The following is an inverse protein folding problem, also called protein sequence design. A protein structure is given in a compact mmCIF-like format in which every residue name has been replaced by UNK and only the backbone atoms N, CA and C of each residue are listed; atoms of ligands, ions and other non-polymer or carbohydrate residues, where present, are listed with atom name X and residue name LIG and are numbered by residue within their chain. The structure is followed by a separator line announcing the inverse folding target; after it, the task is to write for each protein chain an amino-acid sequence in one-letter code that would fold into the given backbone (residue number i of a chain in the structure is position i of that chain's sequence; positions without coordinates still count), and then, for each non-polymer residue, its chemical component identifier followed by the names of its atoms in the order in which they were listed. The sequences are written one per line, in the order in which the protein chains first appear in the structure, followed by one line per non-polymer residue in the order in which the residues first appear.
data_IF_948647727219
#
_entry.id   IF_948647727219
#
_cell.length_a   1.000
_cell.length_b   1.000
_cell.length_c   1.000
_cell.angle_alpha   90.00
_cell.angle_beta   90.00
_cell.angle_gamma   90.00
#
_symmetry.space_group_name_H-M   'P 1'
#
loop_
_entity.id
_entity.type
_entity.pdbx_description
1 polymer ?
#
# COMPACT_ATOMS: atom_id res chain seq x y z
N UNK A 1 -8.94 -12.20 -7.82
CA UNK A 1 -8.58 -11.37 -8.66
C UNK A 1 -7.81 -10.02 -8.35
N UNK A 2 -7.21 -9.84 -8.60
CA UNK A 2 -5.79 -9.08 -8.23
C UNK A 2 -6.41 -7.81 -8.01
N UNK A 3 -7.72 -6.82 -9.17
CA UNK A 3 -7.93 -5.73 -8.61
C UNK A 3 -8.61 -5.67 -7.68
N UNK A 4 -9.03 -6.94 -6.71
CA UNK A 4 -10.33 -6.76 -6.01
C UNK A 4 -8.79 -6.90 -4.75
N UNK A 5 -8.22 -7.46 -4.82
CA UNK A 5 -7.20 -7.94 -3.74
C UNK A 5 -6.55 -6.43 -3.65
N UNK A 6 -5.81 -5.62 -4.78
CA UNK A 6 -5.59 -4.40 -4.40
C UNK A 6 -6.35 -3.25 -3.71
N UNK A 7 -7.56 -3.18 -4.46
CA UNK A 7 -8.42 -2.59 -4.05
C UNK A 7 -8.91 -2.67 -2.51
N UNK A 8 -8.97 -3.72 -2.10
CA UNK A 8 -9.15 -4.14 -0.43
C UNK A 8 -8.11 -3.41 0.10
N UNK A 9 -6.67 -3.81 0.25
CA UNK A 9 -5.60 -3.02 0.71
C UNK A 9 -5.27 -1.98 0.72
N UNK A 10 -5.90 -1.00 -0.45
CA UNK A 10 -6.08 -0.09 -0.53
C UNK A 10 -6.89 0.60 0.20
N UNK A 11 -8.42 0.19 0.76
CA UNK A 11 -9.19 0.87 0.73
C UNK A 11 -8.98 0.80 2.26
N UNK A 12 -8.64 -0.59 2.98
CA UNK A 12 -8.31 -0.75 4.31
C UNK A 12 -7.31 0.36 4.86
N UNK A 13 -6.31 0.89 4.29
CA UNK A 13 -5.07 1.76 4.52
C UNK A 13 -5.93 3.16 4.66
N UNK A 14 -6.91 3.95 3.51
CA UNK A 14 -7.48 4.59 3.46
C UNK A 14 -8.71 5.20 4.17
N UNK A 15 -9.07 4.12 4.47
CA UNK A 15 -10.59 4.12 5.37
C UNK A 15 -10.06 3.87 6.85
N UNK A 16 -8.81 3.30 7.29
CA UNK A 16 -8.51 3.48 8.79
C UNK A 16 -7.37 4.98 8.50
N UNK A 17 -6.62 5.49 8.02
CA UNK A 17 -6.46 7.05 8.36
C UNK A 17 -7.54 7.93 8.32
N UNK A 18 -8.90 7.74 7.61
CA UNK A 18 -10.00 8.86 7.86
C UNK A 18 -10.33 8.14 9.34
N UNK A 19 -10.66 7.09 9.61
CA UNK A 19 -11.16 6.68 10.93
C UNK A 19 -10.27 7.09 12.12
N UNK A 20 -8.62 7.13 11.99
CA UNK A 20 -7.77 7.76 13.02
C UNK A 20 -6.46 8.64 12.42
N UNK A 21 -6.75 9.56 12.04
CA UNK A 21 -5.51 10.42 11.44
C UNK A 21 -4.46 10.50 12.34
N UNK A 22 -4.55 10.95 13.50
CA UNK A 22 -3.43 10.73 14.65
C UNK A 22 -2.70 9.07 14.88
N UNK A 23 -3.13 8.01 14.40
CA UNK A 23 -2.51 6.66 14.20
C UNK A 23 -1.93 6.52 13.35
N UNK A 24 -2.11 6.79 12.36
CA UNK A 24 -1.93 6.89 10.68
C UNK A 24 -0.15 7.66 10.81
N UNK A 25 -0.23 8.98 11.03
CA UNK A 25 0.61 9.40 11.21
C UNK A 25 1.77 8.64 12.04
N UNK A 26 1.58 8.38 13.31
CA UNK A 26 1.85 7.91 13.91
C UNK A 26 2.89 6.63 13.30
N UNK A 27 1.72 5.63 12.60
CA UNK A 27 2.44 4.52 12.19
C UNK A 27 3.21 4.85 10.91
N UNK A 28 2.91 5.92 9.85
CA UNK A 28 3.60 6.21 8.92
C UNK A 28 5.74 6.31 9.26
N UNK A 29 5.41 7.40 10.51
CA UNK A 29 6.78 7.18 11.35
C UNK A 29 7.56 6.47 11.89
N UNK A 30 6.90 5.57 11.97
CA UNK A 30 7.33 4.30 13.00
C UNK A 30 7.83 3.12 11.82
N UNK A 31 7.05 3.18 10.29
CA UNK A 31 7.69 2.62 9.09
C UNK A 31 8.95 3.30 8.54
N UNK A 32 9.59 4.82 8.78
CA UNK A 32 10.09 4.93 8.16
C UNK A 32 11.14 5.70 9.48
N UNK A 33 11.40 4.72 10.87
CA UNK A 33 12.50 4.71 11.36
C UNK A 33 13.07 3.46 11.68
N UNK A 34 14.14 4.33 11.06
CA UNK A 34 15.21 3.03 10.90
C UNK A 34 15.59 2.15 12.13
N UNK A 35 15.72 2.95 13.13
CA UNK A 35 16.01 2.45 14.51
C UNK A 35 15.27 1.87 15.55
N UNK A 36 13.91 1.57 14.64
CA UNK A 36 12.86 0.61 15.41
C UNK A 36 12.94 -0.68 14.66
N UNK A 37 12.90 -1.62 15.00
CA UNK A 37 13.49 -2.85 14.31
C UNK A 37 12.28 -3.38 14.49
N UNK A 38 11.88 -4.00 13.00
CA UNK A 38 10.84 -5.23 12.59
C UNK A 38 11.11 -6.68 13.64
N UNK A 39 9.71 -6.92 13.97
CA UNK A 39 9.61 -8.27 14.45
C UNK A 39 10.02 -9.27 13.32
N UNK A 40 11.39 -10.40 13.80
CA UNK A 40 11.12 -11.49 12.67
C UNK A 40 9.83 -12.04 12.28
N UNK A 41 8.83 -12.29 12.98
CA UNK A 41 7.89 -13.03 12.86
C UNK A 41 6.67 -12.19 11.77
N UNK A 42 7.10 -11.01 12.40
CA UNK A 42 6.39 -9.96 11.06
C UNK A 42 6.77 -9.67 9.81
N UNK A 43 8.09 -9.78 9.84
CA UNK A 43 8.66 -9.79 8.37
C UNK A 43 8.25 -10.81 7.73
N UNK A 44 8.44 -12.61 8.30
CA UNK A 44 8.34 -13.54 7.92
C UNK A 44 6.97 -13.58 7.34
N UNK A 45 6.31 -12.83 8.06
CA UNK A 45 4.82 -13.03 7.46
C UNK A 45 4.41 -12.35 6.32
N UNK A 46 5.51 -10.64 6.19
CA UNK A 46 5.26 -10.21 5.12
C UNK A 46 5.44 -10.66 3.97
N UNK A 47 6.57 -10.83 4.31
CA UNK A 47 7.23 -11.81 2.67
C UNK A 47 6.22 -13.16 2.56
N UNK A 48 5.58 -14.28 3.01
CA UNK A 48 4.90 -15.23 3.17
C UNK A 48 4.21 -14.87 2.16
N UNK A 49 3.39 -13.83 2.59
CA UNK A 49 1.93 -13.63 1.89
C UNK A 49 2.40 -12.56 0.55
N UNK A 50 3.40 -12.14 0.53
CA UNK A 50 3.81 -11.19 -0.58
C UNK A 50 4.09 -12.61 -1.85
N UNK A 51 5.18 -13.38 -1.69
CA UNK A 51 5.10 -14.95 -2.10
C UNK A 51 3.97 -15.36 -2.72
N UNK A 52 3.14 -15.52 -1.77
CA UNK A 52 1.81 -15.91 -1.87
C UNK A 52 1.24 -15.18 -3.29
N UNK A 53 1.08 -13.75 -3.10
CA UNK A 53 0.24 -13.28 -4.22
C UNK A 53 1.60 -13.30 -5.36
N UNK A 54 2.29 -12.26 -5.39
CA UNK A 54 3.46 -12.45 -6.37
C UNK A 54 3.33 -13.71 -6.98
N UNK A 55 3.60 -14.74 -6.71
CA UNK A 55 3.54 -16.01 -7.60
C UNK A 55 2.20 -16.57 -8.15
N UNK A 56 0.94 -16.61 -7.34
CA UNK A 56 -0.22 -16.80 -8.07
C UNK A 56 -0.52 -15.56 -9.26
N UNK A 57 -0.38 -14.20 -8.74
CA UNK A 57 -0.42 -13.01 -10.24
C UNK A 57 0.44 -13.27 -11.57
N UNK A 58 1.54 -14.24 -10.80
CA UNK A 58 2.29 -13.81 -12.15
C UNK A 58 2.36 -15.39 -13.07
N UNK A 59 1.73 -16.08 -12.45
CA UNK A 59 0.79 -17.19 -12.95
C UNK A 59 -0.08 -17.39 -13.60
N UNK A 60 -0.78 -16.33 -13.19
CA UNK A 60 -2.39 -16.25 -13.96
C UNK A 60 -2.31 -14.86 -14.80
N UNK A 61 -1.08 -14.49 -14.88
CA UNK A 61 -0.77 -13.47 -16.19
C UNK A 61 -1.24 -11.75 -15.93
N UNK A 62 -1.49 -11.60 -14.07
CA UNK A 62 -2.36 -10.55 -13.84
C UNK A 62 -0.94 -9.62 -13.01
N UNK A 63 0.17 -9.98 -12.82
CA UNK A 63 1.19 -9.83 -12.33
C UNK A 63 2.42 -10.01 -13.36
N UNK A 64 3.04 -8.94 -13.37
CA UNK A 64 4.35 -8.82 -14.18
C UNK A 64 5.54 -9.39 -13.88
N UNK A 65 6.17 -10.32 -14.77
CA UNK A 65 6.94 -11.35 -14.41
C UNK A 65 8.41 -10.56 -13.91
N UNK A 66 8.48 -9.80 -13.84
CA UNK A 66 10.33 -8.55 -13.34
C UNK A 66 10.19 -8.02 -12.11
N UNK A 67 8.97 -8.34 -11.70
CA UNK A 67 9.21 -7.74 -10.45
C UNK A 67 9.30 -8.48 -8.97
N UNK A 68 9.67 -8.49 -8.04
CA UNK A 68 10.56 -9.04 -6.29
C UNK A 68 9.04 -8.66 -5.15
N UNK A 69 9.00 -9.54 -4.71
CA UNK A 69 8.29 -9.47 -3.37
C UNK A 69 8.09 -7.63 -2.81
N UNK A 70 9.70 -6.92 -2.71
CA UNK A 70 9.88 -6.09 -2.38
C UNK A 70 8.95 -4.88 -3.25
N UNK A 71 8.82 -4.92 -4.45
CA UNK A 71 8.38 -3.98 -5.07
C UNK A 71 6.88 -4.02 -5.24
N UNK A 72 6.30 -5.51 -5.34
CA UNK A 72 4.86 -5.75 -5.16
C UNK A 72 4.30 -5.07 -3.82
N UNK A 73 5.57 -4.97 -2.78
CA UNK A 73 5.06 -4.24 -1.01
C UNK A 73 5.02 -2.45 -1.38
N UNK A 74 6.06 -2.13 -2.11
CA UNK A 74 6.27 -0.66 -2.69
C UNK A 74 4.75 -0.40 -3.09
N UNK A 75 4.52 -1.02 -4.19
CA UNK A 75 3.13 -0.53 -5.03
C UNK A 75 1.88 -1.11 -4.15
N UNK A 76 1.91 -2.19 -3.24
CA UNK A 76 0.47 -2.04 -2.51
C UNK A 76 0.46 -1.69 -0.87
N UNK A 77 1.75 -1.05 -0.64
CA UNK A 77 1.68 -0.34 0.66
C UNK A 77 2.14 0.89 0.42
N UNK A 78 3.48 0.93 0.36
CA UNK A 78 4.47 2.39 0.03
C UNK A 78 3.76 3.13 -0.47
N UNK A 79 2.84 3.14 -1.82
CA UNK A 79 2.10 4.01 -2.91
C UNK A 79 1.11 4.90 -1.73
N UNK A 80 0.22 3.70 -1.57
CA UNK A 80 -1.07 4.22 -0.10
C UNK A 80 -0.30 5.25 1.06
N UNK A 81 0.78 4.32 1.25
CA UNK A 81 1.07 5.07 2.51
C UNK A 81 1.76 6.57 2.26
N UNK A 82 2.76 6.58 0.61
CA UNK A 82 2.63 7.76 0.85
C UNK A 82 1.71 8.90 0.17
N UNK A 83 0.97 8.40 -0.46
CA UNK A 83 -0.08 9.24 -0.53
C UNK A 83 -0.47 10.18 0.33
N UNK A 84 -0.86 9.31 1.42
CA UNK A 84 -1.35 9.80 3.02
C UNK A 84 0.07 10.69 3.26
N UNK A 85 0.94 10.50 3.66
CA UNK A 85 2.46 11.42 3.95
C UNK A 85 2.51 12.55 3.11
N UNK A 86 2.31 12.05 1.94
CA UNK A 86 2.20 13.79 1.05
C UNK A 86 1.10 14.46 1.38
N UNK A 87 -0.35 14.13 1.69
CA UNK A 87 -1.37 15.13 2.05
C UNK A 87 -1.30 15.74 3.24
N UNK A 88 -0.60 14.76 4.52
CA UNK A 88 -0.35 15.24 5.83
C UNK A 88 0.42 16.16 5.66
N UNK A 89 1.45 16.27 5.06
CA UNK A 89 2.96 17.18 5.21
C UNK A 89 2.98 18.61 4.26
N UNK A 90 2.66 17.93 2.67
CA UNK A 90 2.39 19.33 1.88
C UNK A 90 0.75 19.81 1.72
N UNK A 91 -0.12 19.07 1.72
CA UNK A 91 -1.16 19.41 1.34
C UNK A 91 -1.34 19.89 -0.63
N UNK A 92 -0.73 19.22 -1.22
CA UNK A 92 -0.36 19.48 -3.17
C UNK A 92 -1.48 19.74 -3.67
N UNK A 93 -3.08 18.58 -3.26
CA UNK A 93 -3.94 18.77 -3.48
C UNK A 93 -5.13 19.23 -2.55
N UNK A 94 -4.70 20.43 -2.56
CA UNK A 94 -6.32 21.52 -1.62
C UNK A 94 -7.94 20.97 -1.98
N UNK A 95 -8.49 20.14 -2.66
CA UNK A 95 -9.81 20.09 -2.92
C UNK A 95 -9.89 18.73 -2.04
N UNK A 96 -11.33 18.98 -1.34
CA UNK A 96 -11.66 17.99 -1.06
C UNK A 96 -11.89 17.00 -1.32
N UNK A 97 -11.32 15.57 -1.44
CA UNK A 97 -11.57 14.43 -2.19
C UNK A 97 -12.33 13.50 -1.58
N UNK A 98 -13.57 13.30 -2.00
CA UNK A 98 -14.26 11.71 -1.44
C UNK A 98 -13.60 10.23 -1.33
N UNK A 99 -13.36 9.95 -0.19
CA UNK A 99 -12.41 8.57 0.37
C UNK A 99 -12.69 7.65 -0.77
N UNK A 100 -13.90 7.07 -1.26
CA UNK A 100 -13.89 6.55 -2.51
C UNK A 100 -13.28 6.62 -3.67
N UNK A 101 -13.01 7.79 -4.19
CA UNK A 101 -12.37 8.36 -5.45
C UNK A 101 -11.11 8.20 -5.16
N UNK A 102 -10.38 8.55 -3.39
CA UNK A 102 -9.20 8.57 -3.41
C UNK A 102 -8.83 6.94 -3.22
N UNK A 103 -9.94 6.22 -2.89
CA UNK A 103 -9.53 4.82 -2.90
C UNK A 103 -9.35 4.27 -4.40
N UNK A 104 -10.22 4.49 -5.17
CA UNK A 104 -10.00 4.38 -6.92
C UNK A 104 -8.64 4.49 -7.07
N UNK A 105 -8.53 5.96 -7.31
CA UNK A 105 -7.61 6.94 -7.65
C UNK A 105 -6.22 6.16 -7.42
N UNK A 106 -5.59 5.26 -6.19
CA UNK A 106 -4.63 4.85 -5.55
C UNK A 106 -4.69 3.61 -5.91
N UNK A 107 -5.58 3.20 -6.03
CA UNK A 107 -6.06 1.56 -6.41
C UNK A 107 -5.59 1.55 -7.72
N UNK A 108 -5.64 2.33 -8.54
CA UNK A 108 -5.09 2.47 -10.29
C UNK A 108 -3.62 2.54 -10.57
N UNK A 109 -3.13 3.73 -9.51
CA UNK A 109 -1.71 3.70 -9.32
C UNK A 109 -1.25 2.38 -9.25
N UNK A 110 -1.50 1.90 -7.92
CA UNK A 110 -0.79 0.55 -7.27
C UNK A 110 -0.38 -0.27 -8.06
N UNK A 111 -1.93 -0.82 -8.97
CA UNK A 111 -2.30 -1.56 -10.39
C UNK A 111 -1.15 -1.28 -11.31
N UNK A 112 -1.25 -0.16 -11.99
CA UNK A 112 -0.27 0.59 -13.06
C UNK A 112 1.31 -0.06 -12.79
N UNK A 113 1.71 -0.28 -11.55
CA UNK A 113 3.01 -0.41 -10.75
C UNK A 113 3.55 -1.70 -11.13
N UNK A 114 2.21 -2.85 -11.08
CA UNK A 114 2.53 -4.11 -10.98
C UNK A 114 1.99 -4.95 -12.21
N UNK A 115 1.05 -4.59 -13.00
CA UNK A 115 0.97 -5.00 -14.47
C UNK A 115 1.56 -5.01 -15.51
#
# INVERSE_FOLDING_TARGET
DIERIVGGIVGFLIESAADNPAKHKFLIMLLNDFSVEIKPESRKRIIEIGEVLLETGQKNHTVRGDISVNDLYIALVGIPMQYLASRYRFDFDSRPCDTQELIRKITRVSLSAIR
#
